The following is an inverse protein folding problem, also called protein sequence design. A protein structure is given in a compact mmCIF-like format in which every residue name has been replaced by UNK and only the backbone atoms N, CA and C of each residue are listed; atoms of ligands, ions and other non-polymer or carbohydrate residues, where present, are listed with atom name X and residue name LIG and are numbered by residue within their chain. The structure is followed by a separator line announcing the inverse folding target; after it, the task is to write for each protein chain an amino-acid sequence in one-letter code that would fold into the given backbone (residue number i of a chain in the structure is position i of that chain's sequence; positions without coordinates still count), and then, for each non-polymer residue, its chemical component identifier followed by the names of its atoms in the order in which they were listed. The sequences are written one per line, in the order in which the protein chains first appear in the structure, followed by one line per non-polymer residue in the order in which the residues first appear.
data_IF_984357384856
#
_entry.id   IF_984357384856
#
_cell.length_a   1.000
_cell.length_b   1.000
_cell.length_c   1.000
_cell.angle_alpha   90.00
_cell.angle_beta   90.00
_cell.angle_gamma   90.00
#
_symmetry.space_group_name_H-M   'P 1'
#
loop_
_entity.id
_entity.type
_entity.pdbx_description
1 polymer ?
#
# COMPACT_ATOMS: atom_id res chain seq x y z
N UNK A 1 14.94 -14.62 -10.79
CA UNK A 1 13.96 -14.77 -10.43
C UNK A 1 12.90 -15.26 -11.42
N UNK A 2 12.01 -16.03 -10.72
CA UNK A 2 11.19 -16.72 -11.75
C UNK A 2 9.90 -15.80 -12.19
N UNK A 3 9.78 -15.21 -12.93
CA UNK A 3 8.75 -14.30 -13.75
C UNK A 3 7.69 -14.76 -13.89
N UNK A 4 6.64 -14.88 -13.34
CA UNK A 4 5.33 -15.02 -13.68
C UNK A 4 4.73 -14.95 -15.05
N UNK A 5 4.62 -15.95 -15.45
CA UNK A 5 4.38 -15.91 -17.02
C UNK A 5 2.92 -16.09 -18.02
N UNK A 6 1.85 -15.70 -16.76
CA UNK A 6 0.75 -15.81 -17.24
C UNK A 6 -0.18 -14.73 -16.01
N UNK A 7 -1.53 -14.66 -16.58
CA UNK A 7 -2.52 -13.92 -15.57
C UNK A 7 -3.10 -14.58 -14.19
N UNK A 8 -2.81 -14.10 -13.01
CA UNK A 8 -3.63 -14.91 -11.95
C UNK A 8 -4.79 -14.47 -11.49
N UNK A 9 -6.14 -14.54 -11.30
CA UNK A 9 -7.13 -14.40 -11.16
C UNK A 9 -7.67 -15.08 -9.46
N UNK A 10 -7.64 -14.44 -8.66
CA UNK A 10 -8.01 -14.86 -7.30
C UNK A 10 -9.16 -14.11 -6.78
N UNK A 11 -10.13 -14.87 -5.71
CA UNK A 11 -10.75 -14.70 -5.03
C UNK A 11 -10.70 -14.84 -3.31
N UNK A 12 -10.29 -14.22 -2.66
CA UNK A 12 -10.81 -14.36 -1.07
C UNK A 12 -11.87 -14.14 -0.23
N UNK A 13 -12.09 -15.07 0.21
CA UNK A 13 -13.73 -14.91 1.53
C UNK A 13 -12.60 -14.70 2.81
N UNK A 14 -12.94 -13.88 3.49
CA UNK A 14 -12.68 -13.82 4.79
C UNK A 14 -13.72 -13.32 5.67
N UNK A 15 -13.66 -13.95 7.12
CA UNK A 15 -15.38 -13.61 8.30
C UNK A 15 -14.39 -12.89 9.12
N UNK A 16 -15.16 -11.78 9.94
CA UNK A 16 -15.13 -11.01 10.77
C UNK A 16 -16.27 -11.27 11.39
N UNK A 17 -15.57 -11.08 13.18
CA UNK A 17 -16.51 -11.55 14.18
C UNK A 17 -16.38 -10.48 15.11
N UNK A 18 -17.57 -9.62 15.77
CA UNK A 18 -17.33 -8.67 16.77
C UNK A 18 -16.67 -7.95 16.57
N UNK A 19 -15.98 -7.24 15.10
CA UNK A 19 -14.75 -6.15 14.97
C UNK A 19 -15.29 -5.09 13.62
N UNK A 20 -14.45 -4.27 13.87
CA UNK A 20 -14.11 -3.32 12.98
C UNK A 20 -13.21 -3.50 11.84
N UNK A 21 -13.86 -3.91 10.64
CA UNK A 21 -12.78 -4.76 9.67
C UNK A 21 -12.23 -3.07 9.25
N UNK A 22 -12.81 -2.38 8.87
CA UNK A 22 -12.45 -1.07 8.10
C UNK A 22 -13.46 -0.07 8.88
N UNK A 23 -13.09 0.64 9.38
CA UNK A 23 -13.80 2.12 9.60
C UNK A 23 -13.66 3.32 8.69
N UNK A 24 -14.85 3.83 8.93
CA UNK A 24 -15.51 4.96 7.52
C UNK A 24 -15.06 6.17 8.45
N UNK A 25 -13.46 7.13 8.52
CA UNK A 25 -13.14 8.16 9.20
C UNK A 25 -14.03 9.46 8.75
N UNK A 26 -15.17 9.64 7.72
CA UNK A 26 -16.31 10.38 7.60
C UNK A 26 -17.46 9.88 8.73
N UNK A 27 -17.37 9.12 8.91
CA UNK A 27 -18.91 8.30 10.01
C UNK A 27 -18.55 7.74 11.25
N UNK A 28 -17.68 9.00 11.74
CA UNK A 28 -17.41 8.09 13.51
C UNK A 28 -16.67 6.99 13.64
N UNK A 29 -15.77 6.63 12.53
CA UNK A 29 -14.87 5.69 12.77
C UNK A 29 -16.48 3.95 12.40
N UNK A 30 -17.27 4.26 12.52
CA UNK A 30 -17.97 3.22 12.18
C UNK A 30 -17.45 1.85 11.18
N UNK A 31 -18.34 1.12 11.00
CA UNK A 31 -17.36 -0.40 9.85
C UNK A 31 -17.94 0.78 8.54
N UNK A 32 -17.31 0.57 7.17
CA UNK A 32 -17.66 1.15 6.55
C UNK A 32 -18.93 0.35 5.84
N UNK A 33 -20.25 0.80 5.17
CA UNK A 33 -21.53 -0.10 4.66
C UNK A 33 -21.99 0.89 2.97
N UNK A 34 -21.51 -0.01 2.08
CA UNK A 34 -22.59 1.01 1.18
C UNK A 34 -24.27 1.50 1.32
N UNK A 35 -25.04 1.69 -0.25
CA UNK A 35 -25.96 2.24 -0.11
C UNK A 35 -27.08 0.96 0.36
N UNK A 36 -26.80 -0.11 -0.17
CA UNK A 36 -27.55 -1.20 0.06
C UNK A 36 -27.33 -1.65 1.24
N UNK A 37 -26.58 -1.33 2.60
CA UNK A 37 -26.44 -1.93 3.24
C UNK A 37 -25.21 -3.11 3.40
N UNK A 38 -24.27 -3.24 2.36
CA UNK A 38 -23.56 -4.32 2.57
C UNK A 38 -22.08 -3.79 2.84
N UNK A 39 -21.08 -4.45 4.09
CA UNK A 39 -19.95 -3.95 4.44
C UNK A 39 -18.91 -3.80 3.48
N UNK A 40 -18.08 -3.17 3.70
CA UNK A 40 -17.21 -2.67 2.45
C UNK A 40 -15.87 -2.81 3.26
N UNK A 41 -14.83 -3.09 2.75
CA UNK A 41 -13.11 -3.26 3.19
C UNK A 41 -12.36 -2.93 1.99
N UNK A 42 -11.89 -1.62 1.93
CA UNK A 42 -11.60 -0.70 0.68
C UNK A 42 -9.90 -1.36 0.33
N UNK A 43 -9.58 -1.14 -0.41
CA UNK A 43 -8.41 -2.35 -0.99
C UNK A 43 -7.09 -1.70 -0.53
N UNK A 44 -7.16 0.12 -0.38
CA UNK A 44 -5.92 0.22 0.42
C UNK A 44 -5.67 -0.07 2.33
N UNK A 45 -7.41 -0.36 2.94
CA UNK A 45 -7.06 -1.06 4.31
C UNK A 45 -6.70 -2.67 4.04
N UNK A 46 -7.02 -3.28 2.90
CA UNK A 46 -6.73 -4.67 2.96
C UNK A 46 -4.74 -4.64 2.62
N UNK A 47 -4.35 -4.02 1.63
CA UNK A 47 -3.11 -3.68 1.37
C UNK A 47 -2.28 -3.22 2.41
N UNK A 48 -2.84 -2.40 3.39
CA UNK A 48 -2.08 -2.36 4.52
C UNK A 48 -1.87 -3.41 5.63
N UNK A 49 -2.75 -4.23 5.35
CA UNK A 49 -2.83 -5.76 6.59
C UNK A 49 -1.60 -6.41 6.16
N UNK A 50 -1.98 -6.16 4.05
CA UNK A 50 -0.62 -7.11 3.77
C UNK A 50 0.72 -6.78 4.05
N UNK A 51 0.62 -5.20 3.91
CA UNK A 51 2.17 -4.62 4.02
C UNK A 51 2.49 -4.86 5.80
N UNK A 52 1.63 -4.82 6.83
CA UNK A 52 1.77 -5.10 7.99
C UNK A 52 2.40 -6.69 8.03
N UNK A 53 1.72 -7.36 7.48
CA UNK A 53 1.86 -8.66 7.49
C UNK A 53 3.72 -9.30 6.91
N UNK A 54 3.84 -8.33 5.67
CA UNK A 54 5.05 -8.48 5.47
C UNK A 54 6.27 -8.02 6.05
N UNK A 55 5.75 -7.06 6.21
CA UNK A 55 6.98 -6.19 8.02
C UNK A 55 7.22 -7.35 8.65
N UNK A 56 6.03 -8.24 9.51
CA UNK A 56 6.01 -9.24 10.68
C UNK A 56 6.50 -10.57 10.09
N UNK A 57 6.90 -10.61 8.85
CA UNK A 57 7.69 -11.28 8.18
C UNK A 57 9.39 -10.87 7.88
N UNK A 58 9.43 -9.43 8.45
CA UNK A 58 11.10 -9.06 8.26
C UNK A 58 11.34 -8.79 6.81
N UNK A 59 10.07 -8.47 5.48
CA UNK A 59 10.43 -8.04 4.44
C UNK A 59 10.36 -6.63 4.37
N UNK A 60 11.45 -6.23 3.71
CA UNK A 60 11.65 -4.50 2.89
C UNK A 60 10.05 -3.82 2.68
N UNK A 61 9.48 -3.13 3.17
CA UNK A 61 8.80 -2.53 1.91
C UNK A 61 8.64 -1.13 2.59
N UNK A 62 7.89 -0.15 1.41
CA UNK A 62 8.02 1.32 1.16
C UNK A 62 7.32 1.93 2.02
N UNK A 63 6.04 1.45 2.05
CA UNK A 63 5.17 2.34 2.69
C UNK A 63 4.77 1.81 4.29
N UNK A 64 5.45 2.45 5.09
CA UNK A 64 5.40 1.76 6.39
C UNK A 64 4.39 2.79 7.38
N UNK A 65 3.22 2.67 8.32
CA UNK A 65 2.86 3.53 9.16
C UNK A 65 4.09 3.68 10.21
N UNK A 66 3.55 4.93 11.00
CA UNK A 66 4.03 6.21 11.54
C UNK A 66 4.45 4.97 13.21
N UNK A 67 3.28 4.51 13.38
CA UNK A 67 3.36 3.30 14.42
C UNK A 67 4.10 2.03 14.44
N UNK A 68 4.39 1.59 13.34
CA UNK A 68 5.18 0.66 12.84
C UNK A 68 6.16 0.45 12.07
N UNK A 69 6.76 2.22 11.94
CA UNK A 69 8.33 1.89 11.04
C UNK A 69 9.54 1.44 11.86
N UNK A 70 9.87 0.74 10.91
CA UNK A 70 11.17 -0.30 11.13
C UNK A 70 12.94 0.87 11.05
N UNK A 71 12.08 1.97 10.24
CA UNK A 71 13.40 2.91 10.04
C UNK A 71 13.55 3.94 10.76
N UNK A 72 14.57 5.21 10.54
CA UNK A 72 14.57 6.26 11.47
C UNK A 72 14.00 7.62 10.33
N UNK A 73 13.34 6.94 9.07
CA UNK A 73 12.82 8.04 8.07
C UNK A 73 11.38 8.56 8.47
N UNK A 74 11.58 9.83 8.15
CA UNK A 74 10.40 11.18 8.93
C UNK A 74 9.06 11.14 7.45
N UNK A 75 9.66 10.62 6.01
CA UNK A 75 8.72 10.46 5.23
C UNK A 75 9.16 9.78 3.78
N UNK A 76 8.10 9.44 3.11
CA UNK A 76 8.86 8.36 2.13
C UNK A 76 9.31 8.98 1.52
N UNK A 77 9.44 10.16 0.89
CA UNK A 77 10.71 10.68 0.00
C UNK A 77 11.83 10.70 0.85
N UNK A 78 12.03 10.70 1.90
CA UNK A 78 13.20 10.91 2.47
C UNK A 78 13.76 8.88 2.20
N UNK A 79 13.11 8.38 2.69
CA UNK A 79 13.45 7.00 2.31
C UNK A 79 14.09 6.46 0.74
N UNK A 80 13.11 7.31 0.22
CA UNK A 80 13.50 7.06 -1.44
C UNK A 80 14.55 7.33 -1.70
N UNK A 81 15.15 8.96 -1.21
CA UNK A 81 16.68 10.01 -1.44
C UNK A 81 17.90 9.56 -0.90
N UNK A 82 17.46 8.82 0.34
CA UNK A 82 18.99 8.25 1.12
C UNK A 82 19.22 7.04 0.22
N UNK A 83 18.34 6.24 -0.22
CA UNK A 83 18.85 5.30 -0.87
C UNK A 83 19.70 5.60 -2.03
N UNK A 84 21.13 5.24 -1.89
CA UNK A 84 22.31 5.57 -2.64
C UNK A 84 22.00 4.85 -3.82
N UNK A 85 21.66 4.05 -4.19
CA UNK A 85 21.75 3.36 -5.44
C UNK A 85 19.95 3.85 -6.41
N UNK A 86 19.07 3.96 -5.85
CA UNK A 86 18.21 4.90 -6.43
C UNK A 86 18.69 6.37 -6.95
N UNK A 87 19.20 7.12 -5.72
CA UNK A 87 19.86 8.55 -6.59
C UNK A 87 21.35 8.05 -7.46
N UNK A 88 21.91 6.91 -7.47
CA UNK A 88 22.74 7.14 -8.82
C UNK A 88 21.79 6.84 -9.64
N UNK A 89 20.83 5.81 -9.66
CA UNK A 89 19.78 5.51 -11.09
C UNK A 89 19.49 6.70 -11.84
N UNK A 90 19.07 7.80 -10.75
CA UNK A 90 18.15 8.89 -11.58
C UNK A 90 19.44 10.17 -12.22
N UNK A 91 20.66 9.40 -11.51
CA UNK A 91 22.05 10.35 -12.31
C UNK A 91 22.56 9.72 -13.71
N UNK A 92 22.16 8.61 -14.08
CA UNK A 92 22.15 7.75 -14.80
C UNK A 92 21.72 8.51 -16.63
N UNK A 93 22.77 8.69 -17.38
CA UNK A 93 22.17 8.85 -18.55
C UNK A 93 21.62 8.08 -19.71
N UNK A 94 21.19 7.12 -19.43
CA UNK A 94 20.64 5.87 -19.76
C UNK A 94 19.78 5.72 -18.73
N UNK A 95 18.45 5.21 -19.57
CA UNK A 95 16.89 5.17 -18.75
C UNK A 95 16.60 4.98 -17.26
N UNK A 96 17.25 6.19 -16.92
CA UNK A 96 17.19 6.80 -15.19
C UNK A 96 16.01 6.05 -14.45
N UNK A 97 15.10 6.42 -15.51
CA UNK A 97 13.44 6.14 -14.98
C UNK A 97 13.33 4.73 -14.88
N UNK A 98 13.89 3.66 -15.58
CA UNK A 98 13.78 1.87 -15.68
C UNK A 98 14.44 1.59 -14.52
N UNK A 99 16.19 2.32 -14.62
CA UNK A 99 17.19 2.03 -13.42
C UNK A 99 16.36 1.86 -11.76
N UNK A 100 15.84 2.86 -11.94
CA UNK A 100 15.33 3.67 -10.58
C UNK A 100 14.43 2.60 -10.41
N UNK A 101 13.19 2.36 -11.63
CA UNK A 101 11.80 1.40 -10.76
C UNK A 101 12.96 -0.12 -10.82
N UNK A 102 13.23 -0.34 -11.20
CA UNK A 102 14.06 -2.08 -11.18
C UNK A 102 14.68 -2.12 -9.78
N UNK A 103 15.33 -0.92 -9.20
CA UNK A 103 15.93 -1.02 -7.83
C UNK A 103 15.31 -0.77 -6.44
N UNK A 104 13.83 0.12 -7.08
CA UNK A 104 13.09 0.15 -5.85
C UNK A 104 11.88 -1.22 -5.76
N UNK A 105 11.89 -1.61 -7.14
CA UNK A 105 11.22 -3.05 -6.80
C UNK A 105 11.99 -4.43 -6.65
N UNK A 106 13.24 -4.09 -6.54
CA UNK A 106 14.24 -4.91 -5.85
C UNK A 106 14.41 -4.93 -4.13
N UNK A 107 14.40 -3.55 -4.08
CA UNK A 107 14.33 -2.77 -2.57
C UNK A 107 13.62 -3.32 -1.57
N UNK A 108 11.77 -3.23 -2.37
CA UNK A 108 10.42 -3.15 -2.02
C UNK A 108 9.17 -4.26 -2.19
N UNK A 109 9.31 -4.80 -1.65
CA UNK A 109 8.05 -5.84 -2.17
C UNK A 109 6.81 -5.38 -2.44
N UNK A 110 6.25 -4.34 -1.44
CA UNK A 110 5.21 -3.65 -2.06
C UNK A 110 5.33 -2.73 -2.99
N UNK A 111 6.02 -1.98 -3.21
CA UNK A 111 6.35 -1.55 -4.22
C UNK A 111 6.33 -2.15 -5.66
N UNK A 112 7.36 -3.18 -5.65
CA UNK A 112 6.75 -4.40 -6.66
C UNK A 112 5.62 -4.75 -6.60
N UNK A 113 4.84 -5.16 -5.80
CA UNK A 113 3.45 -6.14 -5.96
C UNK A 113 2.54 -5.17 -5.88
N UNK A 114 2.31 -3.85 -5.58
CA UNK A 114 1.33 -2.91 -5.69
C UNK A 114 1.85 -1.76 -6.69
N UNK A 115 3.15 -1.12 -7.26
CA UNK A 115 3.14 -0.01 -7.63
C UNK A 115 3.26 1.20 -6.23
N UNK A 116 3.52 1.91 -6.97
CA UNK A 116 4.28 3.54 -6.38
C UNK A 116 4.92 4.24 -6.69
N UNK A 117 4.14 5.50 -7.26
CA UNK A 117 4.56 6.88 -7.31
C UNK A 117 5.29 7.50 -6.88
N UNK A 118 6.54 7.80 -7.27
CA UNK A 118 7.88 8.47 -6.79
C UNK A 118 7.58 10.08 -7.24
N UNK A 119 7.48 11.09 -6.05
CA UNK A 119 7.93 12.23 -6.36
C UNK A 119 9.05 13.05 -6.40
N UNK A 120 9.83 13.53 -7.32
CA UNK A 120 11.17 14.13 -7.00
C UNK A 120 11.04 15.76 -7.33
N UNK A 121 11.44 16.28 -6.60
CA UNK A 121 11.77 18.23 -6.95
C UNK A 121 12.62 18.40 -8.12
N UNK A 122 12.32 18.07 -9.26
CA UNK A 122 13.19 18.66 -10.42
C UNK A 122 13.42 20.35 -10.29
N UNK A 123 14.50 20.36 -11.35
CA UNK A 123 15.17 21.76 -11.52
C UNK A 123 13.95 22.63 -11.98
N UNK A 124 14.14 23.89 -11.51
CA UNK A 124 13.29 25.29 -12.02
C UNK A 124 11.86 25.07 -12.52
N UNK A 125 11.27 24.42 -11.16
CA UNK A 125 9.72 23.96 -11.36
C UNK A 125 9.39 23.06 -11.97
N UNK A 126 9.76 22.18 -12.85
CA UNK A 126 9.43 21.23 -13.37
C UNK A 126 9.52 19.51 -12.61
N UNK A 127 8.49 19.59 -12.03
CA UNK A 127 8.47 18.56 -10.66
C UNK A 127 9.06 16.77 -11.65
N UNK A 128 9.73 16.56 -11.35
CA UNK A 128 10.00 14.87 -11.89
C UNK A 128 9.09 13.78 -11.02
N UNK A 129 8.52 12.97 -11.96
CA UNK A 129 7.90 11.76 -11.47
C UNK A 129 8.08 10.22 -11.67
N UNK A 130 8.77 9.58 -10.95
CA UNK A 130 8.58 8.12 -12.14
C UNK A 130 7.78 7.34 -11.24
N UNK A 131 7.17 6.51 -12.48
CA UNK A 131 5.85 6.05 -11.60
C UNK A 131 5.92 4.46 -11.95
N UNK A 132 6.34 3.59 -10.64
CA UNK A 132 6.26 2.26 -10.87
C UNK A 132 4.68 1.20 -11.09
N UNK A 133 4.31 0.50 -12.05
CA UNK A 133 3.43 -0.10 -11.61
C UNK A 133 3.60 -1.44 -11.21
N UNK A 134 2.65 -1.90 -10.59
CA UNK A 134 2.95 -3.24 -9.70
C UNK A 134 1.63 -4.29 -10.42
N UNK A 135 2.33 -5.77 -10.29
CA UNK A 135 0.92 -6.45 -11.47
C UNK A 135 -0.14 -6.81 -10.48
N UNK A 136 -0.52 -6.24 -9.15
CA UNK A 136 -1.13 -7.18 -8.08
C UNK A 136 -2.28 -5.87 -7.72
N UNK A 137 -3.17 -6.03 -8.63
CA UNK A 137 -4.78 -5.07 -8.03
C UNK A 137 -5.68 -6.33 -7.61
N UNK A 138 -5.56 -5.06 -5.98
CA UNK A 138 -6.93 -5.46 -5.41
C UNK A 138 -8.12 -4.74 -5.51
N UNK A 139 -9.72 -5.30 -4.99
CA UNK A 139 -10.67 -4.98 -5.28
C UNK A 139 -11.07 -4.33 -4.20
N UNK A 140 -12.07 -3.49 -3.91
CA UNK A 140 -12.74 -3.48 -2.30
C UNK A 140 -13.56 -4.61 -1.92
N UNK A 141 -13.01 -5.38 -1.17
CA UNK A 141 -13.96 -6.58 -0.82
C UNK A 141 -15.55 -5.96 0.25
N UNK A 142 -16.44 -7.10 -0.46
CA UNK A 142 -18.18 -6.44 0.35
C UNK A 142 -18.82 -7.93 0.79
N UNK A 143 -19.22 -7.37 1.63
CA UNK A 143 -20.12 -8.68 2.72
C UNK A 143 -21.14 -9.22 1.40
N UNK A 144 -21.27 -10.53 2.08
CA UNK A 144 -22.07 -10.62 1.30
C UNK A 144 -24.13 -10.71 1.10
N UNK A 145 -23.70 -10.54 2.84
CA UNK A 145 -25.31 -10.25 3.11
C UNK A 145 -24.89 -8.78 3.72
N UNK A 146 -26.13 -8.11 3.52
CA UNK A 146 -25.97 -6.31 4.36
C UNK A 146 -25.58 -6.75 6.17
N UNK A 147 -25.08 -5.85 6.12
CA UNK A 147 -24.27 -6.04 7.88
C UNK A 147 -25.35 -5.00 8.86
N UNK A 148 -25.08 -5.21 10.07
CA UNK A 148 -25.74 -4.19 11.12
C UNK A 148 -24.77 -3.55 12.14
N UNK A 149 -24.72 -2.37 12.22
CA UNK A 149 -23.83 -1.73 12.77
C UNK A 149 -24.25 -1.84 14.55
N UNK A 150 -23.36 -2.38 15.15
CA UNK A 150 -24.12 -2.30 16.85
C UNK A 150 -23.01 -0.88 17.89
N UNK A 151 -23.43 -0.32 17.97
CA UNK A 151 -23.00 0.40 18.71
C UNK A 151 -22.70 0.02 20.39
N UNK A 152 -21.66 -0.28 20.96
CA UNK A 152 -21.50 -0.25 22.10
C UNK A 152 -20.59 0.50 23.09
N UNK A 153 -21.29 0.76 24.19
CA UNK A 153 -20.88 1.52 25.26
C UNK A 153 -19.93 1.14 26.28
N UNK A 154 -18.51 1.79 25.99
CA UNK A 154 -17.45 1.13 27.04
C UNK A 154 -17.79 2.04 28.63
N UNK A 155 -17.45 1.51 29.37
CA UNK A 155 -17.43 2.71 30.67
C UNK A 155 -15.43 3.04 31.07
N UNK A 156 -15.04 3.60 31.36
CA UNK A 156 -13.41 3.83 31.59
C UNK A 156 -12.89 3.59 33.16
#
# INVERSE_FOLDING_TARGET
MTTLNHKIDFAVVLSVTKANPNGDPLNGNRPRQNYDGHGEISDVAIKRKIRNRLQDMEESIFVQSNDRKVDQFNSLRERAETNVDLVKALKSKENPHEQFAAIACKEWIDVRSFGQVFAFKGGAGKGVSVGVRGPVSIHTATSVDPIDITSMQITK
#
